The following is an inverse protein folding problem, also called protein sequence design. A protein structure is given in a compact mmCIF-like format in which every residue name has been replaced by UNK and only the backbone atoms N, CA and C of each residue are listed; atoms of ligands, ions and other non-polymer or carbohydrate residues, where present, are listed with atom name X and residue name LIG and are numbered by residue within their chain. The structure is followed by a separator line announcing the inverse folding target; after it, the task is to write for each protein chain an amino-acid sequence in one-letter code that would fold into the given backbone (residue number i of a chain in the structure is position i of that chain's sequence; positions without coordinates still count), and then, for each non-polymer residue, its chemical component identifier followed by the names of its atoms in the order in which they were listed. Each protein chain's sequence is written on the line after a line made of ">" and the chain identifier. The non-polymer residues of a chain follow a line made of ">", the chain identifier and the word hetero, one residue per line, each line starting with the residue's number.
data_IF_956452638763
#
_entry.id   IF_956452638763
#
_cell.length_a   1.000
_cell.length_b   1.000
_cell.length_c   1.000
_cell.angle_alpha   90.00
_cell.angle_beta   90.00
_cell.angle_gamma   90.00
#
_symmetry.space_group_name_H-M   'P 1'
#
loop_
_entity.id
_entity.type
_entity.pdbx_description
1 polymer ?
#
# COMPACT_ATOMS: atom_id res chain seq x y z
N UNK A 1 6.46 5.60 -6.05
CA UNK A 1 5.49 6.47 -4.87
C UNK A 1 6.15 7.37 -3.77
N UNK A 2 5.59 8.56 -3.22
CA UNK A 2 5.74 9.09 -2.66
C UNK A 2 4.88 9.14 -1.36
N UNK A 3 5.06 9.27 -0.15
CA UNK A 3 3.79 9.23 1.20
C UNK A 3 4.61 10.21 1.80
N UNK A 4 3.45 11.40 1.60
CA UNK A 4 3.05 12.87 2.71
C UNK A 4 2.53 12.66 3.74
N UNK A 5 2.79 13.95 4.90
CA UNK A 5 1.87 13.77 5.53
C UNK A 5 1.00 14.97 5.66
N UNK A 6 -0.26 14.98 6.56
CA UNK A 6 -0.73 16.53 6.45
C UNK A 6 -0.53 16.85 7.96
N UNK A 7 0.63 17.94 8.22
CA UNK A 7 0.54 18.34 9.18
C UNK A 7 -0.28 18.45 10.23
N UNK A 8 -0.41 18.31 11.98
CA UNK A 8 -1.11 18.46 12.67
C UNK A 8 -1.95 20.07 12.71
N UNK A 9 -3.10 19.85 11.83
CA UNK A 9 -3.66 21.42 12.05
C UNK A 9 -5.02 20.88 13.36
N UNK A 10 -4.59 21.90 14.55
CA UNK A 10 -4.80 21.17 15.88
C UNK A 10 -6.49 19.98 16.06
N UNK A 11 -6.13 19.19 16.74
CA UNK A 11 -7.14 18.42 16.86
C UNK A 11 -8.21 19.44 17.90
N UNK A 12 -9.21 19.36 17.15
CA UNK A 12 -10.67 19.73 17.44
C UNK A 12 -10.73 18.47 17.77
N UNK A 13 -11.28 17.92 19.00
CA UNK A 13 -12.10 16.67 19.54
C UNK A 13 -13.42 16.41 18.93
N UNK A 14 -13.50 15.73 17.58
CA UNK A 14 -14.68 15.55 17.40
C UNK A 14 -14.90 14.37 18.51
N UNK A 15 -16.16 14.14 19.23
CA UNK A 15 -16.28 13.30 20.26
C UNK A 15 -16.56 11.95 19.02
N UNK A 16 -15.67 10.85 20.04
CA UNK A 16 -16.10 9.60 19.32
C UNK A 16 -17.15 9.29 19.26
N UNK A 17 -17.54 8.46 17.82
CA UNK A 17 -18.39 7.84 16.93
C UNK A 17 -18.83 6.25 18.02
N UNK A 18 -19.54 5.59 18.15
CA UNK A 18 -20.28 4.69 19.03
C UNK A 18 -19.72 3.46 17.83
N UNK A 19 -18.86 2.61 18.00
CA UNK A 19 -18.35 1.26 17.25
C UNK A 19 -20.27 0.87 16.79
N UNK A 20 -20.18 0.63 15.17
CA UNK A 20 -20.99 -0.60 14.71
C UNK A 20 -20.70 -2.13 15.09
N UNK A 21 -22.19 -2.67 14.99
CA UNK A 21 -21.59 -4.45 14.99
C UNK A 21 -20.81 -4.99 13.82
N UNK A 22 -20.63 -4.39 13.23
CA UNK A 22 -19.40 -5.14 11.89
C UNK A 22 -18.25 -4.56 12.77
N UNK A 23 -18.14 -3.84 13.63
CA UNK A 23 -16.62 -3.37 13.71
C UNK A 23 -15.77 -4.02 14.64
N UNK A 24 -16.14 -5.49 14.93
CA UNK A 24 -16.08 -6.50 15.33
C UNK A 24 -14.71 -7.74 14.69
N UNK A 25 -13.73 -7.25 15.40
CA UNK A 25 -12.66 -8.51 14.86
C UNK A 25 -13.07 -9.72 15.49
N UNK A 26 -12.84 -10.60 15.09
CA UNK A 26 -13.31 -12.00 15.67
C UNK A 26 -12.72 -12.44 16.88
N UNK A 27 -13.36 -13.15 17.82
CA UNK A 27 -13.00 -13.05 19.24
C UNK A 27 -11.51 -14.04 19.68
N UNK A 28 -10.46 -13.53 20.34
CA UNK A 28 -9.42 -13.94 20.35
C UNK A 28 -9.69 -15.13 21.74
N UNK A 29 -8.87 -16.52 20.97
CA UNK A 29 -9.24 -17.55 21.47
C UNK A 29 -8.34 -17.66 22.64
N UNK A 30 -8.85 -18.18 24.10
CA UNK A 30 -7.91 -17.18 25.24
C UNK A 30 -6.92 -19.13 25.30
N UNK A 31 -6.17 -18.36 26.11
CA UNK A 31 -5.01 -19.19 26.41
C UNK A 31 -5.13 -20.45 27.08
N UNK A 32 -5.23 -21.80 26.11
CA UNK A 32 -4.51 -22.57 27.23
C UNK A 32 -4.29 -24.37 26.35
N UNK A 33 -2.97 -23.81 26.04
CA UNK A 33 -2.10 -25.30 26.11
C UNK A 33 -0.38 -24.65 26.19
N UNK A 34 0.34 -25.73 26.98
CA UNK A 34 1.26 -25.75 27.12
C UNK A 34 2.35 -25.56 26.39
N UNK A 35 3.43 -25.13 26.56
CA UNK A 35 4.78 -25.03 25.81
C UNK A 35 5.38 -26.90 25.43
N UNK A 36 5.50 -26.57 24.37
CA UNK A 36 5.97 -28.00 23.41
C UNK A 36 7.92 -27.42 23.15
N UNK A 37 8.86 -28.34 22.88
CA UNK A 37 9.81 -28.13 23.05
C UNK A 37 9.86 -27.05 20.88
N UNK A 38 10.66 -26.30 20.73
CA UNK A 38 11.27 -26.14 19.52
C UNK A 38 11.73 -27.31 18.79
N UNK A 39 12.03 -27.64 17.65
CA UNK A 39 12.52 -28.59 16.46
C UNK A 39 12.83 -27.11 15.90
N UNK A 40 14.38 -27.22 15.72
CA UNK A 40 15.35 -26.62 15.49
C UNK A 40 14.73 -25.64 13.62
N UNK A 41 15.98 -25.09 13.37
CA UNK A 41 16.27 -24.35 12.40
C UNK A 41 15.96 -25.06 10.76
N UNK A 42 15.05 -25.73 10.03
CA UNK A 42 15.24 -25.92 9.10
C UNK A 42 13.70 -26.16 8.32
N UNK A 43 13.09 -24.91 8.18
CA UNK A 43 11.90 -24.86 7.61
C UNK A 43 12.18 -23.44 5.87
N UNK A 44 13.75 -24.18 5.23
CA UNK A 44 14.33 -23.23 4.23
C UNK A 44 12.96 -23.78 2.88
N UNK A 45 12.17 -22.54 2.57
CA UNK A 45 11.89 -22.85 0.91
C UNK A 45 10.71 -23.73 0.72
N UNK A 46 9.87 -23.71 1.48
CA UNK A 46 8.50 -24.40 0.63
C UNK A 46 8.00 -23.37 -0.10
N UNK A 47 8.45 -23.83 -1.13
CA UNK A 47 8.20 -23.14 -3.17
C UNK A 47 6.49 -23.21 -2.96
N UNK A 48 5.63 -22.18 -2.13
CA UNK A 48 4.27 -22.20 -2.57
C UNK A 48 4.01 -22.12 -3.90
N UNK A 49 4.08 -23.32 -4.67
CA UNK A 49 3.37 -23.54 -5.51
C UNK A 49 1.99 -22.28 -5.54
N UNK A 50 2.39 -21.82 -6.71
CA UNK A 50 0.68 -20.82 -7.53
C UNK A 50 -0.24 -22.01 -7.09
N UNK A 51 -1.48 -21.49 -6.81
CA UNK A 51 -2.83 -22.54 -7.14
C UNK A 51 -3.22 -22.45 -8.66
N UNK A 52 -3.79 -23.33 -9.04
CA UNK A 52 -4.35 -23.32 -10.40
C UNK A 52 -4.14 -22.16 -11.42
N UNK A 53 -4.04 -21.82 -12.55
CA UNK A 53 -4.11 -20.49 -13.15
C UNK A 53 -5.72 -20.49 -13.34
N UNK A 54 -6.13 -19.36 -12.79
CA UNK A 54 -7.70 -18.93 -13.48
C UNK A 54 -7.58 -17.97 -14.95
N UNK A 55 -8.65 -17.63 -15.16
CA UNK A 55 -9.18 -16.94 -16.41
C UNK A 55 -8.69 -15.24 -16.07
N UNK A 56 -7.75 -14.62 -16.74
CA UNK A 56 -7.56 -13.21 -16.83
C UNK A 56 -8.95 -12.70 -17.07
N UNK A 57 -8.86 -11.70 -16.93
CA UNK A 57 -9.98 -10.45 -18.27
C UNK A 57 -9.10 -10.15 -19.17
N UNK A 58 -9.85 -9.67 -20.07
CA UNK A 58 -9.38 -9.20 -21.89
C UNK A 58 -7.99 -8.54 -21.84
N UNK A 59 -7.98 -7.52 -20.87
CA UNK A 59 -6.53 -6.87 -20.86
C UNK A 59 -6.06 -7.24 -20.09
N UNK A 60 -6.02 -8.37 -19.23
CA UNK A 60 -4.69 -9.53 -18.75
C UNK A 60 -4.79 -8.96 -17.05
N UNK A 61 -5.64 -8.45 -16.50
CA UNK A 61 -5.81 -8.51 -15.27
C UNK A 61 -6.03 -9.72 -14.73
N UNK A 62 -6.26 -9.60 -13.34
CA UNK A 62 -6.71 -10.52 -12.55
C UNK A 62 -7.75 -10.35 -11.85
N UNK A 63 -8.27 -11.46 -12.28
CA UNK A 63 -9.72 -11.38 -11.64
C UNK A 63 -10.01 -12.15 -10.18
N UNK A 64 -10.67 -11.17 -9.49
CA UNK A 64 -10.73 -11.35 -8.10
C UNK A 64 -12.03 -11.36 -7.66
N UNK A 65 -12.28 -12.30 -6.47
CA UNK A 65 -13.67 -11.57 -5.85
C UNK A 65 -13.55 -11.53 -4.24
N UNK A 66 -14.10 -10.24 -3.57
CA UNK A 66 -14.12 -10.04 -2.05
C UNK A 66 -14.11 -10.93 -1.43
N UNK A 67 -13.41 -10.65 -0.36
CA UNK A 67 -13.26 -11.99 0.82
C UNK A 67 -12.22 -12.97 -0.01
N UNK A 68 -11.85 -13.19 -0.79
CA UNK A 68 -11.08 -14.47 -1.31
C UNK A 68 -9.97 -14.23 -0.67
N UNK A 69 -9.02 -15.48 -0.82
CA UNK A 69 -7.49 -15.45 -0.79
C UNK A 69 -6.46 -15.06 -1.48
N UNK A 70 -5.40 -14.17 -1.69
CA UNK A 70 -4.36 -14.77 -2.85
C UNK A 70 -3.35 -15.41 -2.60
N UNK A 71 -3.17 -15.49 -1.12
CA UNK A 71 -2.40 -16.83 -0.48
C UNK A 71 -3.19 -16.75 1.04
N UNK A 72 -2.53 -17.94 1.62
CA UNK A 72 -3.21 -18.49 3.02
C UNK A 72 -3.18 -16.90 4.14
N UNK A 73 -1.77 -16.38 3.92
CA UNK A 73 -1.27 -15.07 4.37
C UNK A 73 -2.23 -13.61 3.78
N UNK A 74 -2.72 -13.64 2.83
CA UNK A 74 -3.32 -12.46 2.58
C UNK A 74 -4.79 -12.22 2.51
N UNK A 75 -5.73 -11.98 2.59
CA UNK A 75 -7.20 -11.70 2.21
C UNK A 75 -7.89 -10.66 1.37
N UNK A 76 -8.43 -10.93 0.13
CA UNK A 76 -8.88 -9.39 -0.21
C UNK A 76 -10.12 -8.82 0.40
N UNK A 77 -9.71 -7.44 0.43
CA UNK A 77 -10.78 -6.96 1.34
C UNK A 77 -11.72 -5.73 0.41
N UNK A 78 -10.60 -4.68 0.20
CA UNK A 78 -11.44 -4.16 -1.44
C UNK A 78 -10.19 -3.73 -2.74
N UNK A 79 -10.78 -2.82 -3.31
CA UNK A 79 -10.45 -2.11 -4.58
C UNK A 79 -9.94 -0.99 -4.66
N UNK A 80 -8.77 -0.71 -4.11
CA UNK A 80 -7.79 0.33 -3.85
C UNK A 80 -7.84 1.16 -5.23
N UNK A 81 -6.86 0.87 -6.72
CA UNK A 81 -6.66 1.63 -7.48
C UNK A 81 -6.75 0.25 -8.82
N UNK A 82 -6.77 1.02 -10.15
CA UNK A 82 -6.46 0.48 -11.19
C UNK A 82 -5.57 1.12 -12.59
N UNK A 83 -4.90 0.51 -13.28
CA UNK A 83 -4.11 1.12 -14.24
C UNK A 83 -3.55 0.21 -15.31
N UNK A 84 -3.06 1.37 -16.02
CA UNK A 84 -2.11 0.28 -16.79
C UNK A 84 -1.15 -0.87 -16.52
N UNK A 85 -0.78 -0.51 -15.42
CA UNK A 85 0.41 -1.43 -14.93
C UNK A 85 -0.89 -3.28 -13.95
N UNK A 86 -1.97 -2.65 -13.75
CA UNK A 86 -2.40 -3.84 -12.87
C UNK A 86 -3.11 -2.90 -11.84
N UNK A 87 -3.98 -4.07 -10.34
CA UNK A 87 -4.65 -3.61 -10.05
C UNK A 87 -3.92 -3.50 -8.38
N UNK A 88 -4.57 -2.89 -7.83
CA UNK A 88 -4.21 -2.18 -6.40
C UNK A 88 -5.65 -2.86 -4.95
N UNK A 89 -5.11 -3.68 -4.39
CA UNK A 89 -5.71 -4.37 -3.59
C UNK A 89 -5.54 -4.16 -2.41
N UNK A 90 -6.52 -3.59 -1.53
CA UNK A 90 -6.75 -3.49 0.16
C UNK A 90 -6.73 -5.22 0.74
N UNK A 91 -5.92 -5.33 1.46
CA UNK A 91 -5.71 -6.65 1.95
C UNK A 91 -5.33 -6.66 3.30
N UNK A 92 -6.04 -7.77 4.06
CA UNK A 92 -5.73 -8.49 5.33
C UNK A 92 -4.07 -9.18 5.78
N UNK A 93 -3.36 -8.72 5.89
CA UNK A 93 -2.17 -9.51 6.53
C UNK A 93 -2.28 -10.46 7.47
N UNK A 94 -2.40 -11.45 7.45
CA UNK A 94 -2.82 -12.67 8.70
C UNK A 94 -1.50 -13.12 9.42
N UNK A 95 -0.22 -12.56 8.76
CA UNK A 95 0.88 -12.69 10.09
C UNK A 95 1.26 -12.04 10.21
N UNK A 96 1.43 -10.64 9.79
CA UNK A 96 1.25 -9.09 10.64
C UNK A 96 0.13 -8.91 11.34
N UNK A 97 -0.92 -8.85 11.08
CA UNK A 97 -2.18 -8.82 11.18
C UNK A 97 -2.26 -6.85 10.81
N UNK A 98 -2.10 -6.90 9.86
CA UNK A 98 -2.36 -5.78 9.57
C UNK A 98 -2.67 -5.41 8.17
N UNK A 99 -3.18 -4.48 8.05
CA UNK A 99 -3.83 -3.71 6.69
C UNK A 99 -2.74 -3.42 5.61
N UNK A 100 -2.32 -3.90 4.28
CA UNK A 100 -1.60 -3.87 3.28
C UNK A 100 -2.20 -3.75 1.93
N UNK A 101 -1.53 -2.98 1.27
CA UNK A 101 -1.65 -2.45 0.06
C UNK A 101 -0.98 -3.30 -0.96
N UNK A 102 -2.19 -4.68 -1.94
CA UNK A 102 -0.91 -5.62 -2.61
C UNK A 102 -1.21 -5.00 -4.52
N UNK A 103 -0.19 -4.44 -4.94
CA UNK A 103 -0.31 -4.36 -6.42
C UNK A 103 -0.26 -5.63 -6.98
N UNK A 104 -1.32 -6.13 -7.84
CA UNK A 104 -1.34 -7.32 -8.54
C UNK A 104 -1.11 -7.16 -10.01
N UNK A 105 0.33 -7.03 -10.62
CA UNK A 105 0.45 -6.81 -12.37
C UNK A 105 -0.19 -8.32 -13.01
N UNK A 106 -0.45 -7.12 -14.45
CA UNK A 106 -1.09 -7.80 -15.13
C UNK A 106 -0.01 -9.19 -15.50
N UNK A 107 -0.82 -9.99 -16.33
CA UNK A 107 -0.07 -11.49 -16.98
C UNK A 107 0.64 -11.21 -18.21
N UNK A 108 1.04 -10.13 -18.23
CA UNK A 108 1.80 -9.64 -19.51
C UNK A 108 3.19 -9.37 -19.10
N UNK A 109 4.15 -10.17 -20.15
CA UNK A 109 5.74 -10.49 -19.71
C UNK A 109 6.44 -9.38 -19.69
N UNK A 110 5.52 -8.02 -20.67
CA UNK A 110 6.50 -6.54 -20.39
C UNK A 110 6.19 -5.77 -19.34
N UNK A 111 5.18 -6.36 -18.49
CA UNK A 111 4.28 -5.29 -17.11
C UNK A 111 5.30 -6.49 -16.34
N UNK A 112 5.17 -7.68 -16.20
CA UNK A 112 6.14 -8.61 -15.59
C UNK A 112 7.35 -8.20 -15.42
N UNK A 113 8.41 -8.08 -16.33
CA UNK A 113 9.56 -7.41 -16.62
C UNK A 113 9.96 -6.23 -15.97
N UNK A 114 9.31 -5.33 -15.87
CA UNK A 114 8.94 -3.99 -15.85
C UNK A 114 8.84 -3.83 -14.37
N UNK A 115 7.97 -4.46 -13.34
CA UNK A 115 7.30 -5.31 -11.84
C UNK A 115 9.10 -5.71 -11.29
N UNK A 116 9.28 -6.54 -12.21
CA UNK A 116 11.10 -7.15 -11.30
C UNK A 116 11.74 -6.04 -11.52
N UNK A 117 11.94 -5.11 -12.25
CA UNK A 117 12.62 -3.87 -11.90
C UNK A 117 12.13 -2.93 -11.15
N UNK A 118 10.93 -2.78 -11.27
CA UNK A 118 9.95 -1.98 -9.70
C UNK A 118 10.62 -2.56 -8.48
N UNK A 119 10.80 -3.84 -8.13
CA UNK A 119 10.71 -4.35 -7.32
C UNK A 119 12.36 -4.09 -6.69
N UNK A 120 12.78 -4.17 -7.90
CA UNK A 120 14.91 -4.15 -7.33
C UNK A 120 14.85 -2.76 -6.74
N UNK A 121 14.37 -1.80 -7.13
CA UNK A 121 14.45 -0.79 -7.09
C UNK A 121 13.82 -0.13 -5.82
N UNK A 122 12.90 -0.90 -5.40
CA UNK A 122 12.14 -0.28 -4.00
C UNK A 122 13.12 -1.56 -3.15
N UNK A 123 13.27 -2.40 -3.16
CA UNK A 123 14.36 -3.12 -1.97
C UNK A 123 15.55 -2.42 -1.94
N UNK A 124 16.10 -1.67 -2.90
CA UNK A 124 17.24 -0.80 -2.82
C UNK A 124 17.31 0.30 -2.07
N UNK A 125 15.98 0.95 -2.17
CA UNK A 125 15.33 1.97 -1.53
C UNK A 125 15.30 1.72 0.09
N UNK A 126 14.58 0.42 0.32
CA UNK A 126 14.34 0.08 1.62
C UNK A 126 15.28 -0.51 2.17
N UNK A 127 16.52 -0.77 1.77
CA UNK A 127 18.01 -1.27 2.56
C UNK A 127 18.35 0.15 2.77
N UNK A 128 18.35 1.38 2.42
CA UNK A 128 19.28 2.29 2.59
C UNK A 128 18.09 3.40 3.35
N UNK A 129 17.22 2.89 3.89
CA UNK A 129 16.61 3.53 4.41
C UNK A 129 16.26 4.02 5.95
N UNK A 130 17.09 4.86 6.07
CA UNK A 130 17.53 5.74 7.62
C UNK A 130 15.99 6.23 8.43
N UNK A 131 15.09 6.39 8.06
CA UNK A 131 13.66 6.03 8.76
C UNK A 131 12.80 7.79 7.96
N UNK A 132 13.69 8.15 7.20
CA UNK A 132 13.17 9.80 6.21
C UNK A 132 13.03 9.60 5.14
N UNK A 133 13.14 8.49 4.62
CA UNK A 133 12.97 8.54 2.73
C UNK A 133 11.62 9.11 2.33
N UNK A 134 10.55 9.15 2.96
CA UNK A 134 9.11 8.94 2.65
C UNK A 134 8.84 8.37 1.47
N UNK A 135 9.84 7.95 1.09
CA UNK A 135 9.20 6.55 -0.42
C UNK A 135 8.41 5.42 0.30
N UNK A 136 7.13 4.93 -0.21
CA UNK A 136 6.68 3.95 0.00
C UNK A 136 7.83 3.00 -0.15
N UNK A 137 7.00 1.92 1.06
CA UNK A 137 8.07 0.80 1.53
C UNK A 137 7.26 -0.58 1.22
N UNK A 138 7.69 -1.32 0.32
CA UNK A 138 7.86 -2.51 0.14
C UNK A 138 8.02 -3.63 1.32
N UNK A 139 7.01 -4.41 0.94
CA UNK A 139 7.08 -5.19 2.62
C UNK A 139 7.52 -6.90 2.36
N UNK A 140 6.69 -7.10 1.12
CA UNK A 140 6.93 -8.48 0.44
C UNK A 140 6.72 -8.21 -1.17
N UNK A 141 7.01 -9.38 -1.89
CA UNK A 141 6.62 -9.19 -3.14
C UNK A 141 6.35 -11.28 -3.25
N UNK A 142 5.47 -11.15 -4.17
CA UNK A 142 5.10 -13.09 -5.00
C UNK A 142 4.31 -13.03 -5.91
N UNK A 143 4.88 -14.40 -6.50
CA UNK A 143 4.20 -15.00 -7.52
C UNK A 143 3.15 -15.55 -7.39
N UNK A 144 1.93 -15.09 -8.19
CA UNK A 144 0.61 -15.98 -7.91
C UNK A 144 -0.04 -15.77 -9.29
N UNK A 145 -0.64 -17.16 -9.68
CA UNK A 145 -1.28 -17.06 -10.52
C UNK A 145 -0.34 -16.76 -11.94
N UNK A 146 0.26 -16.56 -12.06
CA UNK A 146 1.47 -16.13 -13.37
C UNK A 146 1.56 -14.27 -13.00
N UNK A 147 0.52 -13.78 -11.70
CA UNK A 147 0.84 -12.01 -11.57
C UNK A 147 2.07 -12.46 -10.71
N UNK A 148 2.61 -10.79 -10.82
CA UNK A 148 3.65 -10.62 -9.90
C UNK A 148 2.99 -9.39 -8.60
N UNK A 149 2.76 -9.85 -7.64
CA UNK A 149 2.38 -9.61 -6.52
C UNK A 149 3.54 -8.41 -5.53
N UNK A 150 3.16 -6.92 -5.28
CA UNK A 150 3.60 -6.27 -4.98
C UNK A 150 3.03 -5.83 -3.69
N UNK A 151 3.72 -6.50 -2.28
CA UNK A 151 3.02 -5.97 -1.34
C UNK A 151 3.49 -4.79 -0.36
N UNK A 152 2.54 -3.78 -0.48
CA UNK A 152 3.18 -2.26 0.32
C UNK A 152 2.04 -2.12 1.68
N UNK A 153 2.88 -1.39 2.36
CA UNK A 153 2.51 -0.60 3.53
C UNK A 153 1.19 0.20 2.76
N UNK A 154 0.08 0.21 4.39
CA UNK A 154 -1.34 0.76 3.34
C UNK A 154 -1.14 2.30 3.76
N UNK A 155 -1.69 2.86 2.60
CA UNK A 155 -1.80 4.81 2.69
C UNK A 155 -2.81 4.75 2.60
N UNK A 156 -3.27 6.03 2.87
CA UNK A 156 -4.21 6.84 2.09
C UNK A 156 -4.39 7.40 0.51
N UNK A 157 -5.34 8.21 0.67
CA UNK A 157 -5.44 8.27 -0.75
C UNK A 157 -4.27 9.03 -1.75
N UNK A 158 -4.24 8.82 -2.69
CA UNK A 158 -3.63 10.05 -3.80
C UNK A 158 -4.19 11.45 -3.76
N UNK A 159 -3.12 12.62 -3.74
CA UNK A 159 -3.28 13.75 -3.94
C UNK A 159 -4.04 13.93 -5.04
N UNK A 160 -4.38 13.10 -6.23
CA UNK A 160 -5.33 13.24 -7.06
C UNK A 160 -6.60 13.27 -6.96
N UNK A 161 -6.83 11.91 -5.89
CA UNK A 161 -7.83 11.30 -5.28
C UNK A 161 -8.66 12.45 -4.36
N UNK A 162 -7.83 12.46 -3.58
CA UNK A 162 -7.96 13.65 -2.73
C UNK A 162 -8.71 15.29 -2.99
N UNK A 163 -8.16 15.38 -3.82
CA UNK A 163 -8.55 16.50 -4.86
C UNK A 163 -10.05 16.62 -5.48
N UNK A 164 -10.03 15.47 -6.47
CA UNK A 164 -10.98 14.99 -6.41
C UNK A 164 -12.24 14.72 -5.78
N UNK A 165 -12.00 13.99 -4.22
CA UNK A 165 -13.32 14.28 -3.23
C UNK A 165 -13.48 15.48 -3.03
N UNK A 166 -12.40 16.30 -3.25
CA UNK A 166 -12.91 17.46 -2.41
C UNK A 166 -13.19 18.76 -3.54
N UNK A 167 -13.70 18.40 -4.75
CA UNK A 167 -14.00 18.67 -6.18
C UNK A 167 -13.18 20.23 -6.65
N UNK A 168 -12.07 19.59 -6.48
CA UNK A 168 -10.56 20.05 -7.20
C UNK A 168 -10.44 21.76 -6.58
N UNK A 169 -10.93 21.63 -5.43
CA UNK A 169 -10.77 22.66 -4.61
C UNK A 169 -9.27 23.28 -4.44
N UNK A 170 -8.61 24.40 -4.33
CA UNK A 170 -7.47 23.71 -4.13
C UNK A 170 -6.80 23.92 -2.58
N UNK A 171 -5.24 23.60 -2.54
CA UNK A 171 -4.76 23.09 -0.94
C UNK A 171 -4.48 24.91 -0.70
N UNK A 172 -5.00 25.19 0.53
CA UNK A 172 -3.93 26.01 1.29
C UNK A 172 -2.73 26.12 0.91
N UNK A 173 -1.82 27.59 0.69
CA UNK A 173 -0.50 27.79 0.13
C UNK A 173 0.65 27.26 1.45
N UNK A 174 -0.02 27.40 2.67
CA UNK A 174 0.94 26.43 3.39
C UNK A 174 1.17 24.81 3.56
N UNK A 175 -0.24 24.05 3.30
CA UNK A 175 -0.03 22.85 2.75
C UNK A 175 0.25 22.40 1.85
N UNK A 176 0.45 23.19 0.31
CA UNK A 176 1.11 22.98 -0.42
C UNK A 176 2.68 23.43 0.06
N UNK A 177 3.63 24.39 0.71
CA UNK A 177 4.84 24.82 0.74
C UNK A 177 5.04 23.17 1.30
N UNK A 178 4.45 22.18 2.15
CA UNK A 178 4.44 20.94 3.48
C UNK A 178 4.82 20.17 2.50
N UNK A 179 3.80 20.11 1.62
CA UNK A 179 3.89 19.26 0.30
C UNK A 179 5.49 18.97 -0.74
N UNK A 180 5.25 20.47 -1.09
CA UNK A 180 6.64 20.62 -1.21
C UNK A 180 8.01 20.37 -0.79
N UNK A 181 8.19 20.85 0.52
CA UNK A 181 9.39 19.99 1.38
C UNK A 181 9.09 18.69 1.43
N UNK A 182 8.03 18.19 2.11
CA UNK A 182 8.06 16.46 1.54
C UNK A 182 8.38 15.85 0.67
N UNK A 183 8.21 16.28 -0.51
CA UNK A 183 8.46 15.93 -2.03
C UNK A 183 9.54 15.72 -2.32
N UNK A 184 10.36 17.02 -1.92
CA UNK A 184 11.67 17.62 -2.28
C UNK A 184 13.02 16.72 -1.43
N UNK A 185 12.45 16.31 -0.57
CA UNK A 185 13.02 15.33 0.25
C UNK A 185 13.29 14.19 0.20
N UNK A 186 11.50 13.26 -0.05
CA UNK A 186 12.02 12.00 -1.27
C UNK A 186 12.81 11.80 -2.55
N UNK A 187 13.04 13.00 -3.18
CA UNK A 187 13.57 13.30 -4.30
C UNK A 187 15.01 13.51 -3.74
N UNK A 188 15.46 14.22 -3.18
CA UNK A 188 16.81 14.31 -2.85
C UNK A 188 17.53 12.93 -2.35
N UNK A 189 16.73 12.25 -2.02
CA UNK A 189 17.14 10.63 -0.65
C UNK A 189 17.29 9.66 -2.34
N UNK A 190 16.11 9.77 -3.00
CA UNK A 190 16.44 9.01 -4.00
C UNK A 190 18.03 9.23 -5.20
N UNK A 191 18.43 10.96 -5.11
CA UNK A 191 19.07 11.30 -6.57
C UNK A 191 20.15 10.87 -5.70
N UNK A 192 20.60 10.80 -3.80
CA UNK A 192 21.66 10.29 -3.36
C UNK A 192 22.37 8.72 -3.44
N UNK A 193 21.27 8.18 -3.63
CA UNK A 193 20.92 6.82 -4.65
C UNK A 193 21.42 6.17 -6.04
N UNK A 194 21.32 7.31 -6.69
CA UNK A 194 21.61 7.61 -8.16
C UNK A 194 20.14 6.89 -8.87
N UNK A 195 19.37 7.37 -8.28
CA UNK A 195 17.63 6.62 -8.49
C UNK A 195 16.88 8.27 -9.49
N UNK A 196 16.50 7.98 -10.07
CA UNK A 196 15.53 8.79 -11.20
C UNK A 196 13.99 8.25 -11.06
N UNK A 197 12.87 8.95 -10.17
CA UNK A 197 11.52 8.47 -9.98
C UNK A 197 11.16 8.45 -11.90
N UNK A 198 10.97 9.36 -12.29
CA UNK A 198 10.74 9.03 -13.76
C UNK A 198 9.20 9.64 -14.01
N UNK A 199 8.52 9.07 -13.11
CA UNK A 199 6.74 9.26 -12.94
C UNK A 199 6.02 9.65 -12.02
N UNK A 200 7.05 11.44 -11.56
CA UNK A 200 6.45 12.20 -10.55
C UNK A 200 5.12 12.98 -10.72
N UNK A 201 4.06 12.65 -10.68
CA UNK A 201 2.58 13.53 -10.69
C UNK A 201 1.89 12.65 -9.20
N UNK A 202 0.40 13.80 -9.01
CA UNK A 202 -0.12 13.29 -7.81
C UNK A 202 -0.89 12.48 -7.54
N UNK A 203 -1.08 11.54 -8.40
CA UNK A 203 -1.82 10.29 -8.59
C UNK A 203 -0.30 9.50 -7.45
N UNK A 204 0.83 9.44 -7.98
CA UNK A 204 1.96 8.77 -7.53
C UNK A 204 2.08 9.37 -5.83
N UNK A 205 1.58 10.31 -5.47
CA UNK A 205 1.96 11.00 -4.28
C UNK A 205 0.78 10.57 -3.19
N UNK A 206 0.85 9.58 -2.43
CA UNK A 206 0.06 9.06 -1.30
C UNK A 206 0.19 10.20 0.11
N UNK A 207 -1.49 10.56 0.09
CA UNK A 207 -1.22 10.60 2.19
C UNK A 207 -0.80 9.66 2.54
N UNK A 208 -0.46 9.94 3.87
CA UNK A 208 0.07 8.73 5.30
C UNK A 208 -1.11 8.31 6.06
N UNK A 209 -1.80 9.11 6.03
CA UNK A 209 -3.07 8.87 7.03
C UNK A 209 -4.67 8.78 5.62
N UNK A 210 -5.79 7.52 5.97
CA UNK A 210 -6.39 7.65 5.28
C UNK A 210 -7.93 8.01 6.28
N UNK A 211 -7.52 8.88 6.86
CA UNK A 211 -8.01 9.62 7.83
C UNK A 211 -8.55 11.16 6.84
N UNK A 212 -10.30 11.39 6.53
CA UNK A 212 -10.44 12.27 5.62
C UNK A 212 -10.50 13.61 6.64
N UNK A 213 -9.70 14.62 6.10
CA UNK A 213 -9.55 16.01 6.92
C UNK A 213 -10.31 16.90 5.99
N UNK A 214 -11.37 17.32 6.32
CA UNK A 214 -12.08 18.31 5.70
C UNK A 214 -11.16 19.54 5.25
N UNK A 215 -10.76 20.45 4.64
CA UNK A 215 -9.74 21.56 4.55
C UNK A 215 -10.86 22.68 4.95
N UNK A 216 -9.91 23.48 5.53
CA UNK A 216 -10.89 24.73 6.39
C UNK A 216 -11.27 25.56 5.04
N UNK A 217 -12.48 26.07 4.92
CA UNK A 217 -13.04 26.87 3.68
C UNK A 217 -12.40 28.05 3.48
N UNK A 218 -11.60 28.81 2.82
CA UNK A 218 -11.13 29.93 2.49
C UNK A 218 -12.45 30.29 2.07
N UNK A 219 -12.87 31.65 2.71
CA UNK A 219 -13.75 32.69 2.66
C UNK A 219 -12.93 33.46 1.34
N UNK A 220 -13.19 33.86 0.11
CA UNK A 220 -12.57 34.81 -0.39
C UNK A 220 -13.45 35.99 -0.57
#
# INVERSE_FOLDING_TARGET
>A
MIAVDKFHMERERTRKRPRLAWDVAPPSVSEAQRALPVPGDEEFERKHVSPPKRDDDREGHYVFNLGENLTPRYKILSKMGEGTFGRVLECWDRQTREYVAIKVVRSIRKYRDAAMLEIDVLQQLAKNNRGSSRCVQIRNWFDYRSHVCIVFERLGPSLFDFLKRNKYCPFPVDLVREFGRQLLESVAYMHELRLIHTDLKPENILLVSSEYVKLPSYKV
#
